data_IF_586028855434
#
_entry.id   IF_586028855434
#
_cell.length_a   1.000
_cell.length_b   1.000
_cell.length_c   1.000
_cell.angle_alpha   90.00
_cell.angle_beta   90.00
_cell.angle_gamma   90.00
#
_symmetry.space_group_name_H-M   'P 1'
#
loop_
_entity.id
_entity.type
_entity.pdbx_description
1 polymer ?
#
# COMPACT_ATOMS: atom_id res chain seq x y z
N UNK A 1 -13.85 -11.79 -17.06
CA UNK A 1 -12.85 -11.61 -15.76
C UNK A 1 -11.83 -11.11 -15.95
N UNK A 2 -11.94 -9.84 -14.60
CA UNK A 2 -11.07 -9.12 -14.33
C UNK A 2 -9.92 -9.70 -13.70
N UNK A 3 -9.02 -10.07 -14.32
CA UNK A 3 -7.90 -11.20 -13.93
C UNK A 3 -7.32 -9.86 -12.21
N UNK A 4 -6.60 -10.71 -11.43
CA UNK A 4 -5.73 -9.99 -10.27
C UNK A 4 -6.68 -9.20 -9.50
N UNK A 5 -7.84 -9.28 -9.35
CA UNK A 5 -8.79 -8.18 -8.30
C UNK A 5 -8.43 -8.45 -7.07
N UNK A 6 -8.00 -9.84 -6.72
CA UNK A 6 -7.82 -10.69 -4.99
C UNK A 6 -6.32 -10.10 -4.88
N UNK A 7 -5.35 -9.90 -5.89
CA UNK A 7 -4.47 -9.53 -5.14
C UNK A 7 -4.15 -8.13 -5.24
N UNK A 8 -4.86 -7.40 -6.08
CA UNK A 8 -4.98 -6.01 -5.98
C UNK A 8 -5.76 -5.68 -4.13
N UNK A 9 -6.62 -6.14 -4.37
CA UNK A 9 -7.50 -5.89 -2.77
C UNK A 9 -6.60 -6.24 -1.51
N UNK A 10 -5.71 -7.31 -1.35
CA UNK A 10 -4.50 -7.76 -0.28
C UNK A 10 -4.00 -6.49 -0.31
N UNK A 11 -3.33 -5.81 -1.67
CA UNK A 11 -2.27 -4.87 -1.89
C UNK A 11 -2.99 -3.56 -0.75
N UNK A 12 -3.92 -3.32 -1.13
CA UNK A 12 -5.18 -2.49 -0.76
C UNK A 12 -5.18 -2.64 0.82
N UNK A 13 -5.63 -3.84 0.88
CA UNK A 13 -5.58 -3.88 2.85
C UNK A 13 -4.32 -4.15 3.43
N UNK A 14 -3.25 -3.94 2.91
CA UNK A 14 -1.63 -3.79 3.78
C UNK A 14 -1.51 -2.45 3.67
N UNK A 15 -1.64 -1.92 2.36
CA UNK A 15 -1.35 -0.24 2.55
C UNK A 15 -2.21 0.78 3.64
N UNK A 16 -3.25 0.29 4.24
CA UNK A 16 -4.33 0.78 5.00
C UNK A 16 -4.56 0.60 6.29
N UNK A 17 -4.05 -1.47 6.44
CA UNK A 17 -4.64 -1.85 7.78
C UNK A 17 -3.96 -1.73 8.99
N UNK A 18 -4.45 -1.03 10.21
CA UNK A 18 -3.63 -0.35 11.12
C UNK A 18 -3.70 -1.26 12.34
N UNK A 19 -3.46 -3.06 12.01
CA UNK A 19 -3.58 -3.79 12.75
C UNK A 19 -2.59 -5.04 12.40
N UNK A 20 -1.78 -5.01 13.19
CA UNK A 20 -1.28 -6.36 13.12
C UNK A 20 -1.65 -7.73 13.92
N UNK A 21 -2.77 -7.67 14.33
CA UNK A 21 -3.49 -9.05 14.88
C UNK A 21 -4.17 -9.99 13.87
N UNK A 22 -4.20 -9.41 12.49
CA UNK A 22 -4.85 -10.27 11.42
C UNK A 22 -3.81 -9.73 10.09
N UNK A 23 -3.70 -10.99 9.32
CA UNK A 23 -3.20 -10.69 7.87
C UNK A 23 -4.41 -10.43 6.84
N UNK A 24 -4.00 -9.85 5.70
CA UNK A 24 -4.40 -9.42 4.89
C UNK A 24 -5.26 -10.35 4.47
N UNK A 25 -5.38 -11.78 4.09
CA UNK A 25 -6.07 -12.26 3.62
C UNK A 25 -6.94 -12.70 4.65
N UNK A 26 -7.16 -12.51 6.29
CA UNK A 26 -7.71 -12.99 7.00
C UNK A 26 -8.95 -11.95 6.96
N UNK A 27 -8.20 -10.31 7.10
CA UNK A 27 -9.05 -9.50 6.52
C UNK A 27 -9.81 -9.41 5.45
N UNK A 28 -9.68 -9.64 4.32
CA UNK A 28 -10.13 -10.43 2.81
C UNK A 28 -11.71 -10.84 2.96
N UNK A 29 -10.76 -12.38 3.49
CA UNK A 29 -12.09 -13.06 4.11
C UNK A 29 -12.89 -12.76 4.80
N UNK A 30 -12.95 -12.06 6.06
CA UNK A 30 -13.77 -11.55 7.20
C UNK A 30 -14.70 -10.36 6.01
N UNK A 31 -14.09 -9.67 5.18
CA UNK A 31 -15.06 -8.33 4.13
C UNK A 31 -15.92 -9.29 3.60
N UNK A 32 -15.38 -10.29 2.84
CA UNK A 32 -16.59 -11.31 1.92
C UNK A 32 -17.35 -12.04 2.59
N UNK A 33 -17.33 -12.69 3.77
CA UNK A 33 -18.01 -13.08 4.72
C UNK A 33 -18.95 -11.86 5.02
N UNK A 34 -18.70 -10.71 5.38
CA UNK A 34 -19.82 -9.66 5.71
C UNK A 34 -20.64 -8.94 4.54
N UNK A 35 -19.95 -9.39 3.30
CA UNK A 35 -21.21 -9.16 1.93
C UNK A 35 -21.81 -9.96 1.59
N UNK A 36 -21.82 -10.99 2.17
CA UNK A 36 -22.59 -12.69 1.95
C UNK A 36 -23.44 -12.41 3.10
N UNK A 37 -23.23 -11.93 3.73
CA UNK A 37 -24.40 -11.68 5.03
C UNK A 37 -24.89 -10.40 5.25
N UNK A 38 -24.94 -9.81 4.16
CA UNK A 38 -25.97 -7.97 3.85
C UNK A 38 -25.10 -7.08 4.96
N UNK A 39 -23.99 -7.14 5.39
CA UNK A 39 -23.72 -6.80 7.03
C UNK A 39 -22.57 -5.49 6.81
N UNK A 40 -22.20 -5.56 5.28
CA UNK A 40 -21.16 -4.57 4.88
C UNK A 40 -21.52 -2.92 4.67
N UNK A 41 -20.98 -2.05 5.38
CA UNK A 41 -20.67 -1.17 4.97
C UNK A 41 -19.08 -0.29 5.12
N UNK A 42 -19.27 0.75 4.52
CA UNK A 42 -17.54 1.50 4.68
C UNK A 42 -17.42 2.01 6.21
N UNK A 43 -18.57 1.97 7.27
CA UNK A 43 -18.04 1.77 8.69
C UNK A 43 -17.87 0.56 9.36
N UNK A 44 -18.43 -0.56 8.52
CA UNK A 44 -17.90 -1.96 9.11
C UNK A 44 -16.40 -2.25 8.32
N UNK A 45 -16.03 -1.81 7.26
CA UNK A 45 -14.65 -1.78 6.29
C UNK A 45 -13.79 -0.87 7.49
N UNK A 46 -14.03 0.13 7.27
CA UNK A 46 -12.94 1.46 8.14
C UNK A 46 -12.87 0.76 9.84
N UNK A 47 -13.60 -0.11 10.49
CA UNK A 47 -13.51 -0.60 11.74
C UNK A 47 -12.49 -1.72 11.83
N UNK A 48 -12.74 -2.79 10.48
CA UNK A 48 -12.02 -3.80 10.37
C UNK A 48 -10.70 -3.39 9.76
N UNK A 49 -10.20 -2.73 9.09
CA UNK A 49 -8.65 -2.26 9.28
C UNK A 49 -8.52 -1.19 10.32
N UNK A 50 -8.83 -1.15 11.51
CA UNK A 50 -8.60 -0.11 12.80
C UNK A 50 -8.41 1.63 12.03
N UNK A 51 -9.72 1.66 11.26
CA UNK A 51 -8.97 3.29 10.48
C UNK A 51 -10.25 4.09 11.51
N UNK A 52 -11.19 3.38 12.16
CA UNK A 52 -12.36 4.42 12.72
C UNK A 52 -13.74 3.23 12.84
N UNK A 53 -14.60 4.28 13.80
CA UNK A 53 -15.54 3.29 14.17
C UNK A 53 -17.17 3.78 14.22
N UNK A 54 -16.85 4.81 13.55
CA UNK A 54 -18.31 5.87 13.08
C UNK A 54 -17.61 6.11 12.00
N UNK A 55 -18.82 6.95 11.42
CA UNK A 55 -19.10 7.73 10.39
C UNK A 55 -18.38 8.80 9.70
N UNK A 56 -18.30 9.47 10.84
CA UNK A 56 -17.36 10.91 11.42
C UNK A 56 -15.84 10.33 10.94
N UNK A 57 -15.77 9.11 11.10
CA UNK A 57 -13.87 8.75 11.10
C UNK A 57 -13.65 8.65 9.06
N UNK A 58 -15.14 8.15 8.58
CA UNK A 58 -14.80 8.61 6.85
C UNK A 58 -14.32 9.43 6.41
N UNK A 59 -14.37 10.81 6.84
CA UNK A 59 -13.97 11.86 6.54
C UNK A 59 -12.57 11.98 6.94
N UNK A 60 -11.35 11.24 7.41
CA UNK A 60 -10.33 11.17 7.66
C UNK A 60 -9.65 10.97 6.77
N UNK A 61 -8.34 11.72 6.28
CA UNK A 61 -7.45 11.44 5.03
C UNK A 61 -6.66 10.05 5.87
N UNK A 62 -6.66 9.21 5.44
CA UNK A 62 -5.12 8.50 5.28
C UNK A 62 -4.52 8.07 4.18
N UNK A 63 -3.30 7.54 4.24
CA UNK A 63 -2.34 7.67 3.17
C UNK A 63 -1.42 5.88 3.43
N UNK A 64 -1.33 5.86 2.17
CA UNK A 64 -0.94 4.32 2.02
C UNK A 64 0.60 4.30 2.62
N UNK A 65 0.94 2.73 2.64
CA UNK A 65 2.25 2.19 3.59
C UNK A 65 2.64 2.69 2.09
N UNK A 66 2.64 1.85 1.10
CA UNK A 66 3.25 1.66 -0.06
C UNK A 66 3.68 0.60 -1.00
N UNK A 67 2.70 -0.40 -0.74
CA UNK A 67 3.02 -2.01 -1.20
C UNK A 67 2.78 -1.94 -2.70
N UNK A 68 1.48 -1.39 -2.49
CA UNK A 68 1.01 -1.61 -4.12
C UNK A 68 1.69 -0.89 -5.25
N UNK A 69 2.23 0.41 -4.74
CA UNK A 69 3.35 1.21 -5.49
C UNK A 69 4.53 0.53 -5.53
N UNK A 70 5.46 0.11 -4.72
CA UNK A 70 6.59 -0.35 -4.55
C UNK A 70 6.54 -1.82 -5.64
N UNK A 71 5.26 -3.17 -5.20
CA UNK A 71 5.05 -4.05 -6.25
C UNK A 71 4.60 -3.32 -7.49
N UNK A 72 4.63 -2.37 -8.04
CA UNK A 72 4.40 -2.25 -9.34
C UNK A 72 5.83 -2.22 -10.06
N UNK A 73 7.16 -1.72 -9.03
CA UNK A 73 8.79 -1.65 -9.61
C UNK A 73 9.37 -3.39 -10.44
N UNK A 74 9.60 -3.01 -11.42
CA UNK A 74 9.79 -4.32 -11.84
C UNK A 74 11.18 -4.71 -10.69
N UNK A 75 11.17 -6.11 -10.92
CA UNK A 75 12.51 -6.86 -10.28
C UNK A 75 12.96 -6.34 -8.71
N UNK A 76 11.67 -5.95 -8.15
CA UNK A 76 11.58 -5.33 -6.30
C UNK A 76 11.30 -6.86 -5.70
N UNK A 77 11.96 -7.74 -4.60
CA UNK A 77 11.31 -8.81 -4.15
C UNK A 77 10.78 -8.45 -2.99
N UNK A 78 9.32 -8.94 -2.58
CA UNK A 78 8.47 -8.40 -1.28
C UNK A 78 9.37 -8.29 -0.41
N UNK A 79 10.40 -8.94 0.27
CA UNK A 79 10.84 -8.87 1.52
C UNK A 79 11.69 -7.07 1.42
N UNK A 80 12.44 -6.79 0.30
CA UNK A 80 12.27 -5.60 0.12
C UNK A 80 11.69 -4.32 -0.03
N UNK A 81 10.90 -5.07 -0.30
CA UNK A 81 9.13 -4.34 -0.68
C UNK A 81 9.10 -4.30 1.29
N UNK A 82 8.54 -5.05 2.01
CA UNK A 82 8.78 -5.01 3.66
C UNK A 82 9.56 -4.44 4.08
N UNK A 83 10.91 -4.31 4.02
CA UNK A 83 12.12 -3.55 4.74
C UNK A 83 11.80 -1.67 4.35
N UNK A 84 11.44 -1.91 3.04
CA UNK A 84 11.11 -0.26 2.92
C UNK A 84 9.75 0.09 3.62
N UNK A 85 8.65 -0.17 3.90
CA UNK A 85 7.31 -0.05 4.22
C UNK A 85 7.69 -0.09 5.77
N UNK A 86 8.62 -1.04 6.44
CA UNK A 86 8.94 -1.05 7.63
C UNK A 86 9.85 0.01 8.28
N UNK A 87 10.98 0.87 6.78
CA UNK A 87 11.59 1.81 7.71
C UNK A 87 10.65 3.33 7.38
N UNK A 88 9.96 3.58 6.15
CA UNK A 88 9.80 4.94 5.90
C UNK A 88 8.12 4.63 6.41
N UNK A 89 7.42 3.74 6.65
CA UNK A 89 6.33 3.46 7.36
C UNK A 89 5.25 4.36 6.04
N UNK A 90 5.29 5.01 5.24
CA UNK A 90 4.38 5.55 4.45
C UNK A 90 4.86 6.01 3.06
N UNK A 91 4.25 5.77 1.91
CA UNK A 91 4.43 5.72 0.36
C UNK A 91 5.60 6.93 0.36
N UNK A 92 4.82 8.80 0.85
CA UNK A 92 4.84 9.95 0.36
C UNK A 92 6.58 9.69 1.25
N UNK A 93 6.65 9.18 1.98
CA UNK A 93 8.45 9.45 2.59
C UNK A 93 9.15 8.33 1.82
N UNK A 94 8.90 7.62 1.16
CA UNK A 94 9.63 6.68 0.18
C UNK A 94 10.18 7.39 -0.57
N UNK A 95 9.18 7.96 -1.15
CA UNK A 95 8.97 9.01 -2.61
C UNK A 95 9.66 9.86 -2.27
N UNK A 96 10.13 10.62 -0.81
CA UNK A 96 10.73 11.89 -0.76
C UNK A 96 12.36 11.35 -0.05
N UNK A 97 12.33 10.32 0.38
CA UNK A 97 13.71 9.70 0.76
C UNK A 97 14.91 9.63 -0.55
N UNK A 98 16.30 10.01 0.01
CA UNK A 98 17.06 10.30 -0.60
C UNK A 98 17.96 8.43 -0.93
N UNK A 99 18.83 9.28 -2.31
CA UNK A 99 19.53 7.52 -3.03
C UNK A 99 19.96 7.08 -1.66
N UNK A 100 20.89 7.59 -0.83
CA UNK A 100 21.89 7.36 0.63
C UNK A 100 20.76 6.86 1.53
N UNK A 101 19.20 7.55 1.81
CA UNK A 101 18.47 6.94 2.83
C UNK A 101 17.98 5.86 2.66
N UNK A 102 17.62 5.35 1.31
CA UNK A 102 17.12 4.14 0.74
C UNK A 102 18.13 3.03 0.63
N UNK A 103 19.43 3.23 0.28
CA UNK A 103 20.58 2.37 0.15
C UNK A 103 21.10 1.94 1.78
N UNK A 104 20.39 2.65 2.78
CA UNK A 104 20.77 2.00 4.07
C UNK A 104 19.82 1.13 4.38
N UNK A 105 18.80 0.60 3.63
CA UNK A 105 18.11 -0.37 3.64
C UNK A 105 18.21 -1.59 3.54
N UNK A 106 18.02 -2.49 4.23
CA UNK A 106 18.81 -4.17 4.20
C UNK A 106 18.28 -4.43 2.87
N UNK A 107 19.28 -5.26 2.18
CA UNK A 107 19.42 -6.18 1.07
C UNK A 107 19.02 -4.59 -0.33
N UNK A 108 19.08 -3.65 -0.11
CA UNK A 108 18.95 -2.44 -1.20
C UNK A 108 19.69 -2.28 -1.93
N UNK A 109 21.01 -1.76 -1.84
CA UNK A 109 22.46 -1.46 -2.31
C UNK A 109 22.19 -0.14 -3.39
N UNK A 110 22.98 0.72 -3.63
CA UNK A 110 22.69 1.53 -4.45
C UNK A 110 22.27 1.75 -5.66
N UNK A 111 22.53 0.48 -6.38
CA UNK A 111 21.91 0.26 -7.93
C UNK A 111 20.42 0.20 -7.48
N UNK A 112 20.09 -0.45 -6.41
CA UNK A 112 18.39 -0.50 -6.38
C UNK A 112 18.33 0.61 -6.05
N UNK A 113 18.52 1.14 -5.08
CA UNK A 113 18.25 2.25 -4.53
C UNK A 113 17.77 3.44 -5.80
N UNK A 114 19.02 3.99 -6.49
CA UNK A 114 18.77 4.40 -7.67
C UNK A 114 17.67 4.04 -8.69
N UNK A 115 17.23 2.44 -8.55
CA UNK A 115 16.59 1.81 -9.47
C UNK A 115 14.99 1.93 -8.45
N UNK A 116 14.83 2.45 -8.12
CA UNK A 116 13.43 2.75 -6.69
C UNK A 116 12.77 4.17 -7.31
N UNK A 117 13.85 4.93 -7.11
CA UNK A 117 13.88 6.57 -6.99
C UNK A 117 13.16 6.61 -8.14
N UNK A 118 13.97 6.23 -9.26
CA UNK A 118 13.73 6.29 -10.61
C UNK A 118 12.32 6.03 -10.95
N UNK A 119 11.86 4.64 -10.82
CA UNK A 119 10.76 3.79 -10.60
C UNK A 119 9.77 4.88 -10.61
N UNK A 120 9.10 5.00 -9.00
CA UNK A 120 8.87 5.58 -8.97
C UNK A 120 8.61 7.50 -9.32
N UNK A 121 9.67 7.65 -9.57
CA UNK A 121 9.41 9.06 -10.13
C UNK A 121 8.89 8.63 -11.73
N UNK A 122 9.47 7.84 -12.52
CA UNK A 122 8.35 7.75 -13.93
C UNK A 122 6.85 7.25 -13.46
N UNK A 123 7.15 6.56 -12.68
CA UNK A 123 4.84 6.40 -12.24
C UNK A 123 4.66 7.73 -11.68
N UNK A 124 4.75 9.05 -11.17
CA UNK A 124 4.78 9.81 -11.02
C UNK A 124 4.29 10.99 -12.54
N UNK A 125 5.65 10.40 -12.98
CA UNK A 125 5.14 11.16 -14.54
C UNK A 125 4.43 10.84 -15.35
N UNK A 126 3.61 9.76 -15.29
CA UNK A 126 2.87 9.50 -15.97
C UNK A 126 1.37 9.66 -15.64
N UNK A 127 1.36 9.17 -14.55
CA UNK A 127 0.27 10.05 -13.79
C UNK A 127 -0.38 11.52 -13.99
N UNK A 128 0.90 12.22 -14.21
CA UNK A 128 0.52 13.50 -14.46
C UNK A 128 0.11 13.98 -15.65
N UNK A 129 0.62 13.16 -16.44
CA UNK A 129 0.56 13.47 -17.76
C UNK A 129 -0.78 13.13 -18.32
N UNK A 130 -1.43 12.06 -17.69
CA UNK A 130 -2.84 11.14 -17.86
C UNK A 130 -3.64 12.55 -17.47
N UNK A 131 -3.59 12.94 -16.37
CA UNK A 131 -4.29 14.03 -15.62
C UNK A 131 -4.13 15.84 -16.45
N UNK A 132 -3.24 15.82 -17.08
CA UNK A 132 -3.54 16.67 -18.11
C UNK A 132 -3.58 16.45 -19.91
N UNK A 133 -4.37 15.31 -20.43
CA UNK A 133 -4.84 14.78 -21.51
C UNK A 133 -6.59 15.11 -21.04
#
# INVERSE_FOLDING_TARGET
MIANVEEEALLIIQDYSNTAEKTPNELLATMMRSFEEDISDSVFIARLLYLGTASSHLDQMVSPRGYRMLQKLPRIPTPIIDNLVERFGLLTHVLRATIEELDEVEGIGEVRARSIKNGLRRMQEQQMLEYMV
#
